data_IF_094923109564
#
_entry.id   IF_094923109564
#
_cell.length_a   1.000
_cell.length_b   1.000
_cell.length_c   1.000
_cell.angle_alpha   90.00
_cell.angle_beta   90.00
_cell.angle_gamma   90.00
#
_symmetry.space_group_name_H-M   'P 1'
#
loop_
_entity.id
_entity.type
_entity.pdbx_description
1 polymer ?
#
# COMPACT_ATOMS: atom_id res chain seq x y z
N UNK A 1 0.89 16.05 22.34
CA UNK A 1 1.27 15.12 21.70
C UNK A 1 2.71 15.54 21.55
N UNK A 2 3.02 14.02 21.94
CA UNK A 2 4.58 13.94 21.50
C UNK A 2 4.98 13.16 20.55
N UNK A 3 5.59 14.02 19.71
CA UNK A 3 6.04 13.54 18.29
C UNK A 3 7.38 12.36 18.69
N UNK A 4 6.95 11.41 17.69
CA UNK A 4 8.12 10.08 17.45
C UNK A 4 8.83 10.25 16.56
N UNK A 5 10.12 10.72 16.98
CA UNK A 5 11.28 10.88 15.78
C UNK A 5 11.87 9.00 15.64
N UNK A 6 11.27 8.74 14.31
CA UNK A 6 12.35 7.36 13.91
C UNK A 6 13.68 7.38 13.07
N UNK A 7 14.68 7.87 13.74
CA UNK A 7 16.09 7.51 12.88
C UNK A 7 16.36 6.22 12.72
N UNK A 8 16.77 6.11 11.02
CA UNK A 8 17.15 4.77 10.76
C UNK A 8 18.80 5.00 10.03
N UNK A 9 19.79 3.72 10.58
CA UNK A 9 20.85 4.19 9.91
C UNK A 9 21.15 2.98 8.32
N UNK A 10 21.59 3.43 8.14
CA UNK A 10 21.96 2.47 6.71
C UNK A 10 22.91 2.62 5.97
N UNK A 11 23.58 1.28 6.62
CA UNK A 11 25.21 0.90 5.79
C UNK A 11 25.38 0.72 5.02
N UNK A 12 26.46 2.21 4.11
CA UNK A 12 26.68 2.19 2.69
C UNK A 12 27.30 1.39 1.94
N UNK A 13 27.68 -0.02 3.19
CA UNK A 13 27.98 -0.71 1.98
C UNK A 13 27.38 -1.88 1.53
N UNK A 14 26.09 -2.02 2.01
CA UNK A 14 25.08 -3.13 1.27
C UNK A 14 24.37 -2.20 0.07
N UNK A 15 25.77 -2.82 -1.23
CA UNK A 15 24.73 -2.72 -2.70
C UNK A 15 23.53 -3.01 -2.52
N UNK A 16 22.58 -3.45 -2.04
CA UNK A 16 21.30 -4.19 -2.50
C UNK A 16 20.07 -2.80 -1.85
N UNK A 17 20.79 -2.51 -0.66
CA UNK A 17 20.20 -1.03 -0.40
C UNK A 17 20.35 0.22 -0.93
N UNK A 18 21.72 0.31 -1.37
CA UNK A 18 22.22 1.69 -2.28
C UNK A 18 20.91 1.52 -3.75
N UNK A 19 20.54 0.48 -4.39
CA UNK A 19 20.10 0.29 -5.57
C UNK A 19 18.76 0.27 -5.05
N UNK A 20 17.93 -0.34 -4.26
CA UNK A 20 16.72 -0.11 -3.64
C UNK A 20 16.38 1.67 -3.54
N UNK A 21 17.45 2.15 -2.88
CA UNK A 21 17.58 3.62 -2.46
C UNK A 21 17.25 4.40 -3.43
N UNK A 22 18.62 4.12 -4.99
CA UNK A 22 18.97 4.60 -5.95
C UNK A 22 17.27 5.03 -6.87
N UNK A 23 16.70 3.49 -7.11
CA UNK A 23 15.57 3.30 -7.74
C UNK A 23 14.29 4.63 -6.79
N UNK A 24 14.11 4.57 -5.85
CA UNK A 24 13.35 5.59 -4.88
C UNK A 24 13.53 7.03 -5.40
N UNK A 25 15.06 7.23 -5.27
CA UNK A 25 15.61 8.72 -5.44
C UNK A 25 15.77 9.31 -7.07
N UNK A 26 15.53 8.17 -8.05
CA UNK A 26 15.17 8.36 -9.79
C UNK A 26 13.58 9.03 -9.60
N UNK A 27 12.92 7.96 -9.19
CA UNK A 27 11.18 8.64 -8.94
C UNK A 27 11.22 9.64 -8.56
N UNK A 28 11.76 10.42 -7.49
CA UNK A 28 11.46 12.07 -7.27
C UNK A 28 12.43 12.79 -8.05
N UNK A 29 13.19 12.53 -8.90
CA UNK A 29 14.17 13.58 -10.05
C UNK A 29 13.47 13.93 -11.18
N UNK A 30 12.31 13.13 -12.11
CA UNK A 30 11.66 13.31 -13.15
C UNK A 30 10.12 14.02 -12.85
N UNK A 31 9.67 14.56 -11.21
CA UNK A 31 8.81 15.51 -11.31
C UNK A 31 8.68 16.58 -11.38
N UNK A 32 10.73 17.15 -11.52
CA UNK A 32 11.14 18.76 -11.37
C UNK A 32 11.42 18.75 -12.80
N UNK A 33 10.52 18.97 -14.04
CA UNK A 33 10.77 19.47 -15.32
C UNK A 33 8.93 19.83 -16.01
N UNK A 34 8.80 21.08 -15.14
CA UNK A 34 7.49 21.30 -15.85
C UNK A 34 7.96 23.13 -15.25
N UNK A 35 8.58 24.39 -16.59
CA UNK A 35 8.04 25.63 -16.51
C UNK A 35 9.93 26.06 -16.15
N UNK A 36 10.42 27.09 -16.19
CA UNK A 36 10.12 27.85 -17.56
C UNK A 36 11.27 28.37 -18.26
N UNK A 37 11.78 28.60 -19.19
CA UNK A 37 12.77 29.68 -19.82
C UNK A 37 12.45 31.16 -19.41
N UNK A 38 13.49 31.56 -18.67
CA UNK A 38 13.25 33.09 -19.15
C UNK A 38 14.79 33.40 -18.83
N UNK A 39 15.40 34.32 -19.39
CA UNK A 39 17.06 34.77 -19.24
C UNK A 39 17.88 35.18 -17.97
N UNK A 40 18.92 35.42 -18.20
CA UNK A 40 19.73 36.38 -17.38
C UNK A 40 20.52 35.97 -16.43
N UNK A 41 21.51 35.68 -15.70
CA UNK A 41 22.31 35.29 -14.91
C UNK A 41 22.41 36.56 -13.65
N UNK A 42 22.76 36.60 -12.62
CA UNK A 42 24.34 35.88 -12.08
C UNK A 42 24.46 35.48 -10.67
N UNK A 43 25.79 35.08 -10.82
CA UNK A 43 26.76 35.17 -9.11
C UNK A 43 26.49 33.60 -8.55
N UNK A 44 27.44 33.35 -8.26
CA UNK A 44 27.97 32.10 -7.19
C UNK A 44 27.45 32.51 -5.68
N UNK A 45 26.85 31.51 -5.60
CA UNK A 45 25.97 31.44 -4.10
C UNK A 45 25.78 29.85 -3.72
N UNK A 46 26.92 29.65 -2.61
CA UNK A 46 26.98 28.49 -1.58
C UNK A 46 25.71 27.47 -1.71
N UNK A 47 26.16 26.08 -1.82
CA UNK A 47 25.44 24.98 -1.49
C UNK A 47 24.52 25.38 -0.44
N UNK A 48 23.09 25.14 -0.82
CA UNK A 48 22.01 24.86 0.12
C UNK A 48 21.62 23.88 -1.15
N UNK A 49 22.44 22.63 -0.45
CA UNK A 49 20.94 21.42 -0.42
C UNK A 49 20.14 21.47 0.30
N UNK A 50 19.09 21.89 0.16
CA UNK A 50 18.13 22.01 1.73
C UNK A 50 17.69 20.75 1.40
N UNK A 51 18.13 19.62 1.85
CA UNK A 51 17.53 18.20 2.12
C UNK A 51 15.90 18.06 2.32
N UNK A 52 15.21 18.30 1.51
CA UNK A 52 13.50 18.05 1.10
C UNK A 52 13.27 16.53 2.17
N UNK A 53 13.08 17.08 3.33
CA UNK A 53 12.77 15.75 4.10
C UNK A 53 11.48 15.32 4.21
N UNK A 54 11.82 14.37 3.34
CA UNK A 54 10.10 13.29 2.85
C UNK A 54 9.77 12.91 4.06
N UNK A 55 8.87 13.64 4.74
CA UNK A 55 8.18 13.15 5.79
C UNK A 55 6.74 11.70 5.20
N UNK A 56 7.40 10.67 4.96
CA UNK A 56 6.48 9.47 4.64
C UNK A 56 5.29 9.47 6.39
N UNK A 57 4.25 10.36 6.12
CA UNK A 57 3.08 10.32 7.27
C UNK A 57 2.38 9.14 7.09
N UNK A 58 2.60 8.28 7.93
CA UNK A 58 1.96 6.73 8.16
C UNK A 58 0.54 7.10 7.75
N UNK A 59 0.32 6.27 7.12
CA UNK A 59 -1.92 6.60 6.63
C UNK A 59 -2.03 5.51 8.57
N UNK A 60 -3.07 6.56 8.74
CA UNK A 60 -3.62 6.22 9.88
C UNK A 60 -5.07 5.31 9.67
N UNK A 61 -5.09 4.42 10.67
CA UNK A 61 -6.56 4.00 10.24
C UNK A 61 -7.75 4.39 9.79
N UNK A 62 -7.94 5.85 10.46
CA UNK A 62 -8.96 6.36 9.88
C UNK A 62 -9.18 6.31 8.52
N UNK A 63 -7.93 6.98 8.30
CA UNK A 63 -7.62 7.32 6.36
C UNK A 63 -7.63 6.22 5.56
N UNK A 64 -7.10 5.09 6.21
CA UNK A 64 -6.96 3.45 5.56
C UNK A 64 -8.90 3.46 5.19
N UNK A 65 -9.56 3.30 6.20
CA UNK A 65 -10.98 3.01 6.86
C UNK A 65 -11.61 4.08 5.70
N UNK A 66 -11.46 4.74 5.41
CA UNK A 66 -11.93 5.85 4.23
C UNK A 66 -12.06 5.39 2.95
N UNK A 67 -10.47 4.67 2.72
CA UNK A 67 -9.89 4.55 1.50
C UNK A 67 -10.84 2.96 1.20
N UNK A 68 -10.84 2.13 2.03
CA UNK A 68 -11.81 1.16 1.80
C UNK A 68 -13.01 1.27 1.59
N UNK A 69 -13.80 2.37 2.65
CA UNK A 69 -15.26 2.58 1.85
C UNK A 69 -15.68 3.05 0.63
N UNK A 70 -14.40 4.32 -0.13
CA UNK A 70 -14.48 4.32 -0.97
C UNK A 70 -14.30 3.01 -2.29
N UNK A 71 -13.38 1.90 -2.20
CA UNK A 71 -13.01 1.07 -2.76
C UNK A 71 -14.36 -0.10 -2.42
N UNK A 72 -15.21 0.05 -1.77
CA UNK A 72 -16.16 -0.84 -1.50
C UNK A 72 -17.27 -0.26 -2.49
N UNK A 73 -17.52 0.78 -2.98
CA UNK A 73 -18.45 1.34 -3.76
C UNK A 73 -17.95 0.96 -5.46
N UNK A 74 -16.93 1.12 -5.55
CA UNK A 74 -16.09 0.51 -6.97
C UNK A 74 -15.73 -0.74 -6.67
N UNK A 75 -16.13 -1.55 -5.79
CA UNK A 75 -16.05 -3.34 -6.19
C UNK A 75 -17.34 -4.05 -6.66
N UNK A 76 -16.53 -4.91 -7.05
CA UNK A 76 -17.84 -5.91 -7.73
C UNK A 76 -18.37 -6.51 -6.75
N UNK A 77 -19.77 -7.29 -7.02
CA UNK A 77 -20.79 -7.79 -5.79
C UNK A 77 -19.55 -8.93 -5.08
N UNK A 78 -19.25 -9.59 -6.02
CA UNK A 78 -17.97 -10.85 -4.69
C UNK A 78 -16.86 -10.18 -3.90
N UNK A 79 -16.14 -9.18 -4.65
CA UNK A 79 -15.48 -7.80 -3.37
C UNK A 79 -15.97 -7.35 -2.52
N UNK A 80 -17.41 -7.13 -2.65
CA UNK A 80 -18.41 -6.43 -1.56
C UNK A 80 -18.71 -7.38 -0.05
N UNK A 81 -19.04 -8.56 -1.19
CA UNK A 81 -19.25 -9.71 0.24
C UNK A 81 -18.05 -10.11 0.98
N UNK A 82 -16.73 -10.33 0.16
CA UNK A 82 -15.46 -10.78 1.06
C UNK A 82 -15.01 -9.63 1.99
N UNK A 83 -15.29 -8.10 1.76
CA UNK A 83 -14.94 -7.27 2.77
C UNK A 83 -15.68 -7.02 3.93
N UNK A 84 -16.86 -7.21 3.73
CA UNK A 84 -18.04 -7.15 4.70
C UNK A 84 -17.85 -8.25 5.46
N UNK A 85 -17.23 -9.77 5.43
CA UNK A 85 -16.89 -10.68 5.27
C UNK A 85 -15.32 -10.55 6.43
N UNK A 86 -14.99 -9.87 6.00
CA UNK A 86 -13.47 -9.50 6.71
C UNK A 86 -13.62 -8.38 7.74
N UNK A 87 -14.67 -7.18 7.72
CA UNK A 87 -15.25 -6.00 8.70
C UNK A 87 -15.39 -7.05 9.48
N UNK A 88 -16.40 -8.18 9.67
CA UNK A 88 -17.38 -8.98 10.64
C UNK A 88 -15.80 -10.05 11.36
N UNK A 89 -14.73 -10.20 10.92
CA UNK A 89 -13.77 -11.26 10.85
C UNK A 89 -12.35 -10.50 10.67
N UNK A 90 -11.88 -9.38 11.77
CA UNK A 90 -10.51 -8.44 11.43
C UNK A 90 -9.83 -9.53 11.32
N UNK A 91 -8.54 -9.43 10.87
CA UNK A 91 -7.15 -9.64 10.78
C UNK A 91 -6.86 -10.53 9.78
N UNK A 92 -5.34 -10.84 9.64
CA UNK A 92 -4.89 -12.06 8.64
C UNK A 92 -6.08 -12.82 8.05
N UNK A 93 -6.05 -13.28 6.53
CA UNK A 93 -7.29 -14.42 6.77
C UNK A 93 -6.68 -15.60 5.59
N UNK A 94 -6.83 -16.30 5.88
CA UNK A 94 -6.05 -17.26 4.67
C UNK A 94 -7.08 -17.65 3.67
N UNK A 95 -6.86 -17.67 2.20
CA UNK A 95 -7.67 -17.92 1.14
C UNK A 95 -8.34 -19.12 1.01
N UNK A 96 -7.65 -20.45 1.82
CA UNK A 96 -8.78 -21.12 2.39
C UNK A 96 -9.92 -21.10 3.05
N UNK A 97 -9.68 -20.24 4.04
CA UNK A 97 -11.27 -19.70 4.85
C UNK A 97 -11.77 -19.44 3.76
N UNK A 98 -11.40 -18.19 3.02
CA UNK A 98 -12.49 -17.30 1.96
C UNK A 98 -13.02 -18.55 1.40
N UNK A 99 -12.24 -19.14 0.42
CA UNK A 99 -12.49 -20.41 -0.37
C UNK A 99 -14.13 -21.02 0.22
N UNK A 100 -14.30 -21.22 1.56
CA UNK A 100 -14.89 -22.26 2.75
C UNK A 100 -16.40 -21.68 2.76
N UNK A 101 -16.11 -20.53 2.62
CA UNK A 101 -16.81 -18.95 3.24
C UNK A 101 -17.91 -18.94 1.78
N UNK A 102 -17.28 -18.61 0.55
CA UNK A 102 -17.61 -18.07 -0.18
C UNK A 102 -17.11 -19.10 -1.81
N UNK A 103 -17.47 -20.25 -1.43
CA UNK A 103 -17.48 -21.73 -2.27
C UNK A 103 -18.02 -21.20 -3.63
N UNK A 104 -19.38 -20.54 -3.84
CA UNK A 104 -19.30 -20.00 -4.92
C UNK A 104 -18.72 -19.47 -5.80
N UNK A 105 -18.07 -18.42 -6.37
CA UNK A 105 -17.28 -17.61 -7.07
C UNK A 105 -15.93 -17.56 -6.52
N UNK A 106 -15.55 -18.32 -5.42
CA UNK A 106 -13.84 -18.51 -5.00
C UNK A 106 -13.49 -20.28 -5.82
N UNK A 107 -14.03 -21.10 -6.38
CA UNK A 107 -13.56 -22.48 -6.06
C UNK A 107 -12.25 -22.43 -7.22
N UNK A 108 -12.23 -22.13 -8.38
CA UNK A 108 -11.39 -22.50 -9.68
C UNK A 108 -10.11 -22.25 -8.98
N UNK A 109 -9.48 -23.57 -9.08
CA UNK A 109 -7.97 -23.20 -8.88
C UNK A 109 -7.55 -22.85 -10.08
N UNK A 110 -6.37 -21.98 -9.99
CA UNK A 110 -5.12 -21.49 -10.73
C UNK A 110 -5.42 -20.29 -11.26
N UNK A 111 -6.98 -19.55 -10.83
CA UNK A 111 -7.19 -18.30 -11.15
C UNK A 111 -7.19 -17.75 -9.89
N UNK A 112 -6.39 -15.97 -9.72
CA UNK A 112 -6.20 -15.31 -8.68
C UNK A 112 -7.69 -14.55 -9.32
N UNK A 113 -8.76 -15.36 -8.09
CA UNK A 113 -10.10 -14.86 -8.70
C UNK A 113 -10.27 -13.45 -8.35
N UNK A 114 -10.76 -12.34 -9.32
CA UNK A 114 -11.27 -11.08 -9.74
C UNK A 114 -11.12 -10.14 -8.60
N UNK A 115 -11.33 -11.03 -7.14
CA UNK A 115 -11.94 -10.83 -5.68
C UNK A 115 -10.52 -9.76 -5.19
N UNK A 116 -9.51 -10.57 -5.83
CA UNK A 116 -8.31 -10.29 -4.75
C UNK A 116 -7.47 -9.02 -5.72
N UNK A 117 -7.80 -8.46 -6.42
CA UNK A 117 -7.36 -6.87 -7.44
C UNK A 117 -6.65 -5.79 -6.47
N UNK A 118 -5.54 -6.02 -5.80
CA UNK A 118 -5.42 -4.68 -5.45
C UNK A 118 -4.84 -3.67 -6.16
N UNK A 119 -4.70 -3.80 -6.94
CA UNK A 119 -4.23 -2.80 -8.31
C UNK A 119 -4.85 -1.52 -8.46
N UNK A 120 -6.19 -1.99 -8.61
CA UNK A 120 -7.39 -0.88 -8.28
C UNK A 120 -7.49 0.12 -7.13
N UNK A 121 -7.38 -0.67 -5.65
CA UNK A 121 -6.85 0.26 -4.60
C UNK A 121 -5.77 1.06 -4.81
N UNK A 122 -5.03 1.22 -5.81
CA UNK A 122 -3.61 1.93 -5.51
C UNK A 122 -3.92 2.96 -6.39
N UNK A 123 -4.24 2.50 -7.89
CA UNK A 123 -4.07 3.36 -9.17
C UNK A 123 -5.23 4.33 -9.00
N UNK A 124 -6.47 3.89 -8.41
CA UNK A 124 -7.73 4.60 -8.15
C UNK A 124 -7.86 5.67 -6.76
N UNK A 125 -7.50 4.95 -5.90
CA UNK A 125 -7.78 5.96 -4.49
C UNK A 125 -6.61 6.23 -4.45
N UNK A 126 -5.66 6.45 -4.36
CA UNK A 126 -4.08 6.34 -4.10
C UNK A 126 -3.87 5.77 -2.75
N UNK A 127 -4.52 4.85 -2.26
CA UNK A 127 -3.88 3.84 -1.37
C UNK A 127 -2.41 3.39 -1.46
N UNK A 128 -1.93 2.83 -0.32
CA UNK A 128 -1.08 1.65 -0.91
C UNK A 128 -0.84 0.27 -0.78
N UNK A 129 -0.02 -0.11 -1.74
CA UNK A 129 -0.26 -1.67 -1.85
C UNK A 129 -0.21 -2.65 -0.71
N UNK A 130 0.59 -2.24 0.18
CA UNK A 130 0.56 -2.53 1.86
C UNK A 130 -0.91 -2.73 2.77
N UNK A 131 -1.88 -1.65 1.94
CA UNK A 131 -2.57 -1.29 2.72
C UNK A 131 -4.09 -1.94 2.28
N UNK A 132 -3.78 -2.51 1.11
CA UNK A 132 -5.23 -3.23 0.83
C UNK A 132 -5.28 -4.35 1.76
N UNK A 133 -6.84 -4.23 1.91
CA UNK A 133 -7.20 -6.34 2.66
C UNK A 133 -6.59 -7.03 1.50
N UNK A 134 -6.42 -7.09 0.28
CA UNK A 134 -6.23 -8.31 -0.59
C UNK A 134 -4.89 -8.24 -0.86
N UNK A 135 -3.74 -7.69 -0.33
CA UNK A 135 -2.79 -8.03 -0.50
C UNK A 135 -2.11 -9.33 0.37
N UNK A 136 -1.65 -10.17 -0.49
CA UNK A 136 -0.85 -11.60 0.13
C UNK A 136 0.45 -10.66 0.97
N UNK A 137 0.25 -11.57 2.08
CA UNK A 137 0.89 -10.73 2.95
C UNK A 137 2.19 -12.28 3.55
N UNK A 138 1.28 -13.61 3.60
CA UNK A 138 2.25 -14.64 3.73
C UNK A 138 1.84 -15.98 2.61
N UNK A 139 2.45 -16.95 2.98
CA UNK A 139 1.89 -17.94 1.86
C UNK A 139 1.73 -19.24 3.03
N UNK A 140 0.75 -20.10 3.52
CA UNK A 140 1.00 -21.16 4.01
C UNK A 140 1.01 -22.12 3.45
N UNK A 141 2.21 -23.18 3.44
CA UNK A 141 2.88 -23.99 3.11
C UNK A 141 1.42 -25.48 3.49
N UNK A 142 1.49 -25.62 4.55
CA UNK A 142 0.79 -26.38 4.49
C UNK A 142 -1.18 -27.03 4.04
N UNK A 143 -1.25 -25.45 4.31
CA UNK A 143 -2.46 -25.49 3.11
C UNK A 143 -2.29 -25.14 1.52
N UNK A 144 -0.90 -24.79 1.40
CA UNK A 144 -0.86 -24.30 -0.60
C UNK A 144 -1.37 -23.02 -0.93
N UNK A 145 -1.65 -22.06 0.16
CA UNK A 145 -2.67 -21.43 0.29
C UNK A 145 -2.17 -19.91 0.54
N UNK A 146 -2.15 -18.73 0.08
CA UNK A 146 -2.14 -17.32 0.46
C UNK A 146 -2.63 -16.66 1.74
N UNK A 147 -2.45 -15.79 2.20
CA UNK A 147 -2.63 -15.58 3.68
C UNK A 147 -2.80 -14.22 3.10
N UNK A 148 -3.59 -13.27 3.07
CA UNK A 148 -4.12 -11.94 2.85
C UNK A 148 -4.25 -11.32 4.38
N UNK A 149 -4.18 -9.98 4.02
CA UNK A 149 -3.93 -9.09 5.27
C UNK A 149 -4.97 -8.65 5.75
N UNK A 150 -5.90 -9.04 4.71
CA UNK A 150 -7.78 -8.58 5.83
C UNK A 150 -7.68 -6.54 5.91
N UNK A 151 -8.94 -6.61 6.99
CA UNK A 151 -9.51 -5.54 7.89
C UNK A 151 -8.73 -5.45 8.70
N UNK A 152 -7.84 -4.21 9.88
CA UNK A 152 -7.30 -4.73 11.20
C UNK A 152 -8.52 -4.53 12.03
N UNK A 153 -8.42 -4.28 13.32
CA UNK A 153 -8.86 -4.27 13.99
C UNK A 153 -9.67 -2.60 13.87
N UNK A 154 -8.84 -1.82 14.33
CA UNK A 154 -8.67 -0.62 14.33
C UNK A 154 -9.66 -0.22 12.78
N UNK A 155 -9.21 -0.60 11.59
CA UNK A 155 -9.58 -0.37 10.41
C UNK A 155 -11.56 -0.77 10.49
N UNK A 156 -11.58 -1.94 11.01
CA UNK A 156 -13.20 -2.25 11.27
C UNK A 156 -13.62 -1.71 11.65
N UNK A 157 -13.39 -1.19 13.19
CA UNK A 157 -13.60 0.27 14.30
C UNK A 157 -14.12 1.27 13.49
N UNK A 158 -13.32 1.65 12.57
CA UNK A 158 -13.51 3.08 12.08
C UNK A 158 -14.17 3.23 10.42
N UNK A 159 -14.62 1.64 10.12
CA UNK A 159 -16.00 1.71 9.03
C UNK A 159 -17.01 2.23 9.16
#
# INVERSE_FOLDING_TARGET
>A
MSQVEFRFTVDLNDKAALSKWQRILKIFAEDEEVGTEEDMTPSHTTDQTSANELTIVPVTAAQNAALIRRFVNESTSNQRQVLTWMQANPGNVSAHILKQVFPTFLKSPGQLPGVFRCARFTKHLGGNKSDCPFVQVAWNRSKQCGIYRGITVEEAAAY
#
